data_IF_007015490361
#
_entry.id   IF_007015490361
#
_cell.length_a   1.000
_cell.length_b   1.000
_cell.length_c   1.000
_cell.angle_alpha   90.00
_cell.angle_beta   90.00
_cell.angle_gamma   90.00
#
_symmetry.space_group_name_H-M   'P 1'
#
loop_
_entity.id
_entity.type
_entity.pdbx_description
1 polymer ?
#
# COMPACT_ATOMS: atom_id res chain seq x y z
N UNK A 1 -5.46 -31.98 -11.98
CA UNK A 1 -4.04 -30.90 -12.11
C UNK A 1 -4.26 -29.92 -12.04
N UNK A 2 -4.58 -29.00 -13.18
CA UNK A 2 -4.79 -27.37 -13.24
C UNK A 2 -5.57 -26.73 -12.23
N UNK A 3 -6.67 -27.80 -11.51
CA UNK A 3 -8.20 -27.27 -10.66
C UNK A 3 -7.62 -27.53 -9.38
N UNK A 4 -6.54 -28.49 -9.08
CA UNK A 4 -5.97 -28.91 -7.86
C UNK A 4 -4.61 -27.80 -7.23
N UNK A 5 -3.77 -27.72 -8.31
CA UNK A 5 -3.24 -26.60 -8.26
C UNK A 5 -3.49 -25.30 -9.12
N UNK A 6 -3.40 -23.98 -9.05
CA UNK A 6 -3.75 -22.72 -9.54
C UNK A 6 -2.09 -22.63 -10.09
N UNK A 7 -1.07 -22.73 -9.25
CA UNK A 7 0.21 -22.48 -9.82
C UNK A 7 1.49 -22.77 -10.66
N UNK A 8 0.54 -24.00 -10.98
CA UNK A 8 1.24 -25.17 -11.82
C UNK A 8 1.52 -24.53 -13.06
N UNK A 9 2.80 -24.67 -13.35
CA UNK A 9 3.11 -24.04 -14.60
C UNK A 9 3.27 -25.18 -16.17
N UNK A 10 2.94 -24.31 -17.03
CA UNK A 10 2.45 -25.28 -18.51
C UNK A 10 3.82 -26.04 -18.76
N UNK A 11 5.09 -26.28 -18.41
CA UNK A 11 5.96 -27.14 -18.60
C UNK A 11 6.14 -28.02 -17.52
N UNK A 12 5.14 -27.80 -16.55
CA UNK A 12 5.55 -29.32 -15.39
C UNK A 12 4.32 -30.27 -15.88
N UNK A 13 3.41 -29.75 -16.58
CA UNK A 13 2.12 -30.21 -17.22
C UNK A 13 2.32 -31.06 -18.15
N UNK A 14 3.39 -30.15 -19.22
CA UNK A 14 3.88 -30.99 -20.16
C UNK A 14 4.86 -32.17 -20.36
N UNK A 15 5.68 -31.91 -19.30
CA UNK A 15 6.44 -33.18 -18.79
C UNK A 15 5.75 -34.34 -18.10
N UNK A 16 4.73 -33.49 -17.19
CA UNK A 16 3.78 -34.71 -16.36
C UNK A 16 3.14 -35.53 -17.44
N UNK A 17 2.23 -35.15 -18.94
CA UNK A 17 1.70 -35.66 -19.82
C UNK A 17 2.48 -36.26 -20.88
N UNK A 18 3.79 -35.83 -20.87
CA UNK A 18 4.92 -36.18 -21.98
C UNK A 18 4.24 -35.69 -23.26
N UNK A 19 3.48 -34.09 -23.40
CA UNK A 19 3.55 -33.49 -24.51
C UNK A 19 3.82 -32.62 -24.92
N UNK A 20 3.56 -31.29 -25.88
CA UNK A 20 4.64 -30.61 -25.88
C UNK A 20 3.73 -29.17 -25.53
N UNK A 21 4.70 -28.25 -24.75
CA UNK A 21 4.11 -26.64 -24.24
C UNK A 21 2.59 -26.37 -25.29
N UNK A 22 2.88 -26.26 -26.28
CA UNK A 22 1.90 -26.03 -27.15
C UNK A 22 0.47 -26.62 -27.41
N UNK A 23 0.30 -27.68 -26.80
CA UNK A 23 -0.38 -28.78 -26.99
C UNK A 23 -0.98 -28.06 -25.52
N UNK A 24 -0.66 -28.17 -24.72
CA UNK A 24 -0.74 -27.97 -22.96
C UNK A 24 -1.32 -26.50 -23.14
N UNK A 25 -1.14 -25.55 -23.86
CA UNK A 25 -1.30 -23.96 -24.22
C UNK A 25 -2.99 -24.18 -24.94
N UNK A 26 -3.15 -24.96 -25.82
CA UNK A 26 -4.54 -25.48 -26.30
C UNK A 26 -5.06 -25.71 -25.80
N UNK A 27 -4.93 -26.71 -24.91
CA UNK A 27 -5.48 -27.43 -24.45
C UNK A 27 -6.30 -26.55 -23.02
N UNK A 28 -5.53 -25.92 -22.75
CA UNK A 28 -5.86 -25.28 -21.07
C UNK A 28 -6.57 -23.95 -21.85
N UNK A 29 -6.42 -23.45 -22.91
CA UNK A 29 -6.61 -22.02 -23.55
C UNK A 29 -8.09 -22.58 -24.42
N UNK A 30 -8.57 -23.21 -25.11
CA UNK A 30 -9.29 -23.07 -25.88
C UNK A 30 -10.39 -24.42 -25.56
N UNK A 31 -9.75 -25.42 -25.02
CA UNK A 31 -10.88 -26.79 -24.89
C UNK A 31 -11.15 -26.56 -23.73
N UNK A 32 -10.62 -26.03 -22.53
CA UNK A 32 -10.66 -25.97 -21.29
C UNK A 32 -11.31 -24.52 -20.93
N UNK A 33 -10.94 -24.06 -22.28
CA UNK A 33 -11.49 -22.15 -22.08
C UNK A 33 -10.85 -21.28 -20.67
N UNK A 34 -9.62 -21.83 -20.03
CA UNK A 34 -9.03 -21.43 -19.04
C UNK A 34 -8.42 -20.28 -19.01
N UNK A 35 -8.39 -19.27 -18.11
CA UNK A 35 -7.38 -17.99 -18.69
C UNK A 35 -6.27 -17.74 -17.39
N UNK A 36 -5.09 -17.20 -17.92
CA UNK A 36 -4.38 -17.25 -16.75
C UNK A 36 -4.67 -15.68 -16.15
N UNK A 37 -4.66 -15.67 -14.66
CA UNK A 37 -5.27 -14.91 -14.01
C UNK A 37 -3.57 -14.44 -13.14
N UNK A 38 -3.28 -13.02 -12.95
CA UNK A 38 -2.42 -12.74 -12.10
C UNK A 38 -2.70 -12.97 -10.59
N UNK A 39 -1.83 -13.34 -10.07
CA UNK A 39 -1.70 -13.11 -8.72
C UNK A 39 -1.83 -11.93 -7.85
N UNK A 40 -2.43 -11.78 -7.10
CA UNK A 40 -2.62 -10.24 -6.39
C UNK A 40 -1.66 -10.55 -5.19
N UNK A 41 -0.98 -9.20 -4.96
CA UNK A 41 0.18 -8.98 -3.93
C UNK A 41 -0.84 -9.02 -2.40
N UNK A 42 -0.44 -9.72 -1.37
CA UNK A 42 -1.02 -9.79 -0.38
C UNK A 42 0.05 -9.32 0.60
N UNK A 43 -0.01 -8.24 1.28
CA UNK A 43 0.84 -7.75 2.34
C UNK A 43 1.45 -8.78 3.22
N UNK A 44 0.27 -9.34 4.02
CA UNK A 44 0.67 -10.02 4.95
C UNK A 44 0.05 -11.66 4.84
N UNK A 45 0.67 -12.17 5.19
CA UNK A 45 0.03 -13.88 5.62
C UNK A 45 -0.47 -13.80 7.32
N UNK A 46 -1.95 -13.48 6.92
CA UNK A 46 -2.72 -13.52 8.60
C UNK A 46 -2.83 -15.56 9.07
N UNK A 47 -2.55 -15.09 10.56
CA UNK A 47 -3.13 -16.03 11.62
C UNK A 47 -4.72 -16.19 11.03
N UNK A 48 -4.87 -17.93 11.86
CA UNK A 48 -6.42 -17.94 11.90
C UNK A 48 -7.39 -16.49 12.82
N UNK A 49 -6.59 -16.41 14.32
CA UNK A 49 -7.16 -15.88 14.30
C UNK A 49 -7.07 -14.27 14.34
N UNK A 50 -6.30 -13.88 13.70
CA UNK A 50 -6.18 -12.44 13.10
C UNK A 50 -7.66 -12.10 12.28
N UNK A 51 -7.57 -13.69 11.28
CA UNK A 51 -8.77 -13.15 10.16
C UNK A 51 -10.19 -12.94 11.04
N UNK A 52 -9.87 -13.80 12.12
CA UNK A 52 -11.49 -13.75 13.32
C UNK A 52 -11.64 -12.33 13.77
N UNK A 53 -10.39 -11.71 14.29
CA UNK A 53 -10.18 -10.12 14.80
C UNK A 53 -10.83 -9.24 13.92
N UNK A 54 -9.80 -9.18 12.45
CA UNK A 54 -10.53 -8.45 11.62
C UNK A 54 -11.81 -8.86 11.21
N UNK A 55 -12.71 -9.85 11.15
CA UNK A 55 -14.11 -10.46 10.69
C UNK A 55 -14.61 -9.52 11.20
N UNK A 56 -14.44 -9.51 12.93
CA UNK A 56 -15.43 -9.18 14.32
C UNK A 56 -15.35 -7.08 14.53
N UNK A 57 -14.21 -7.23 14.19
CA UNK A 57 -14.13 -5.43 13.97
C UNK A 57 -14.74 -4.85 12.28
N UNK A 58 -14.61 -5.36 11.29
CA UNK A 58 -15.20 -5.16 10.03
C UNK A 58 -16.45 -4.96 10.31
N UNK A 59 -17.47 -5.97 10.93
CA UNK A 59 -18.93 -6.38 11.45
C UNK A 59 -19.12 -5.04 12.54
N UNK A 60 -18.86 -5.01 13.39
CA UNK A 60 -18.72 -4.05 14.23
C UNK A 60 -19.11 -2.55 13.81
N UNK A 61 -17.70 -2.38 12.91
CA UNK A 61 -17.66 -0.90 12.14
C UNK A 61 -19.20 -1.23 11.07
N UNK A 62 -19.22 -1.88 10.70
CA UNK A 62 -20.41 -1.76 9.70
C UNK A 62 -22.07 -1.91 10.17
N UNK A 63 -21.92 -2.61 11.07
CA UNK A 63 -23.42 -2.33 12.24
C UNK A 63 -23.19 -0.63 12.80
N UNK A 64 -22.09 -0.17 12.80
CA UNK A 64 -21.78 1.37 13.46
C UNK A 64 -22.49 2.51 12.44
N UNK A 65 -21.65 1.55 11.02
CA UNK A 65 -21.96 2.78 10.13
C UNK A 65 -23.43 2.43 9.76
N UNK A 66 -24.01 1.07 10.09
CA UNK A 66 -25.47 1.47 9.20
C UNK A 66 -26.73 1.88 10.65
N UNK A 67 -26.50 1.57 11.72
CA UNK A 67 -26.93 3.02 12.61
C UNK A 67 -26.93 4.41 12.38
N UNK A 68 -25.95 5.07 12.04
CA UNK A 68 -25.48 6.46 11.95
C UNK A 68 -25.92 7.14 10.51
N UNK A 69 -26.67 7.33 10.06
CA UNK A 69 -26.39 8.03 8.41
C UNK A 69 -25.45 9.63 8.24
N UNK A 70 -25.48 10.15 9.39
CA UNK A 70 -23.90 10.99 9.37
C UNK A 70 -22.06 10.28 9.77
N UNK A 71 -22.21 8.84 9.88
CA UNK A 71 -20.63 8.01 10.26
C UNK A 71 -20.06 9.04 9.23
N UNK A 72 -20.27 8.72 7.91
CA UNK A 72 -18.96 9.14 7.52
C UNK A 72 -18.35 10.41 7.54
N UNK A 73 -18.91 11.49 7.47
CA UNK A 73 -18.62 12.76 7.93
C UNK A 73 -18.25 13.09 8.44
N UNK A 74 -18.12 12.33 9.39
CA UNK A 74 -17.26 12.95 11.18
C UNK A 74 -16.24 11.00 11.70
N UNK A 75 -16.10 10.78 10.45
CA UNK A 75 -14.70 9.81 10.65
C UNK A 75 -13.62 10.46 10.03
N UNK A 76 -12.59 10.03 10.71
CA UNK A 76 -11.38 11.07 10.31
C UNK A 76 -10.07 9.92 10.46
N UNK A 77 -9.42 9.50 9.27
CA UNK A 77 -8.08 8.68 9.43
C UNK A 77 -7.43 9.21 9.25
N UNK A 78 -5.94 9.09 9.75
CA UNK A 78 -4.29 9.44 9.38
C UNK A 78 -4.02 8.48 9.07
N UNK A 79 -3.29 8.25 8.57
CA UNK A 79 -2.30 7.03 7.84
C UNK A 79 -0.57 8.15 6.98
N UNK A 80 0.51 7.14 7.28
CA UNK A 80 1.72 7.31 6.87
C UNK A 80 2.30 7.20 5.60
N UNK A 81 2.20 8.33 4.50
CA UNK A 81 3.18 7.42 3.08
C UNK A 81 4.48 8.37 3.49
N UNK A 82 5.17 7.17 2.93
CA UNK A 82 6.68 7.45 2.56
C UNK A 82 6.85 8.37 1.14
N UNK A 83 6.69 9.84 0.97
CA UNK A 83 7.61 9.81 -0.41
C UNK A 83 8.86 10.28 -0.58
N UNK A 84 9.58 9.61 -1.74
CA UNK A 84 10.66 9.73 -2.38
C UNK A 84 10.86 10.89 -2.74
N UNK A 85 11.66 11.94 -2.57
CA UNK A 85 11.83 13.17 -2.74
C UNK A 85 13.17 12.47 -4.07
N UNK A 86 13.18 13.02 -4.82
CA UNK A 86 13.71 12.47 -5.93
C UNK A 86 14.78 13.69 -6.51
N UNK A 87 15.84 13.46 -5.45
CA UNK A 87 17.13 14.27 -5.84
C UNK A 87 17.51 14.55 -7.72
N UNK A 88 17.83 15.33 -8.07
CA UNK A 88 18.18 15.45 -9.32
C UNK A 88 20.10 15.57 -8.79
N UNK A 89 20.20 14.47 -9.52
CA UNK A 89 21.89 13.95 -9.32
C UNK A 89 22.56 15.25 -10.52
N UNK A 90 22.90 16.60 -9.75
CA UNK A 90 23.65 17.18 -10.54
C UNK A 90 24.92 16.72 -11.24
N UNK A 91 24.74 16.98 -12.58
CA UNK A 91 25.42 16.29 -13.47
C UNK A 91 26.86 17.06 -13.78
N UNK A 92 27.08 18.09 -12.57
CA UNK A 92 28.17 18.89 -12.56
C UNK A 92 29.01 18.55 -11.38
N UNK A 93 30.01 17.50 -11.76
CA UNK A 93 31.27 17.22 -10.66
C UNK A 93 31.69 15.80 -10.10
N UNK A 94 32.05 15.10 -11.43
CA UNK A 94 32.83 13.65 -10.85
C UNK A 94 33.23 13.36 -8.97
N UNK A 95 33.83 14.66 -8.74
CA UNK A 95 34.63 14.53 -7.30
C UNK A 95 33.92 15.19 -5.84
N UNK A 96 32.67 15.66 -5.95
CA UNK A 96 31.56 16.27 -4.99
C UNK A 96 31.00 14.77 -4.63
N UNK A 97 31.36 14.29 -3.94
CA UNK A 97 30.28 13.58 -2.94
C UNK A 97 29.86 14.07 -1.94
N UNK A 98 28.67 14.62 -1.99
CA UNK A 98 28.29 15.51 -0.79
C UNK A 98 27.83 14.47 -0.03
N UNK A 99 28.41 14.20 0.85
CA UNK A 99 29.21 13.32 2.00
C UNK A 99 27.74 12.90 2.96
N UNK A 100 27.28 11.89 3.07
CA UNK A 100 25.71 11.58 3.21
C UNK A 100 25.16 12.03 4.27
N UNK A 101 26.55 12.60 5.11
CA UNK A 101 25.91 13.26 6.68
C UNK A 101 25.92 14.92 6.29
N UNK A 102 26.27 15.00 5.37
CA UNK A 102 25.87 16.97 5.23
C UNK A 102 24.08 16.69 4.38
N UNK A 103 23.98 15.70 3.73
CA UNK A 103 22.31 15.67 3.36
C UNK A 103 22.00 14.88 4.46
N UNK A 104 21.77 14.26 5.32
CA UNK A 104 21.12 14.02 6.35
C UNK A 104 20.94 15.30 7.53
N UNK A 105 22.37 15.72 7.58
CA UNK A 105 21.96 17.01 8.54
C UNK A 105 20.87 18.14 8.12
N UNK A 106 21.48 18.10 6.91
CA UNK A 106 20.49 19.21 6.05
C UNK A 106 18.26 18.36 6.44
N UNK A 107 18.36 17.31 6.37
CA UNK A 107 17.52 16.59 6.39
C UNK A 107 16.63 16.60 7.87
N UNK A 108 17.56 16.66 8.68
CA UNK A 108 17.06 16.72 10.54
C UNK A 108 16.78 18.34 10.41
N UNK A 109 17.57 18.92 9.96
CA UNK A 109 17.37 20.37 10.11
C UNK A 109 16.20 20.90 9.69
N UNK A 110 15.82 20.58 8.44
CA UNK A 110 14.33 21.01 8.18
C UNK A 110 12.85 20.31 8.42
N UNK A 111 13.25 19.15 8.67
CA UNK A 111 12.00 18.43 9.26
C UNK A 111 11.81 18.73 11.05
N UNK A 112 12.97 19.17 11.59
CA UNK A 112 12.57 19.96 12.83
C UNK A 112 12.18 21.47 12.65
N UNK A 113 12.41 22.14 11.39
CA UNK A 113 11.72 23.20 11.27
C UNK A 113 10.42 23.27 10.88
N UNK A 114 9.72 22.49 10.20
CA UNK A 114 8.62 22.05 9.58
C UNK A 114 7.61 21.30 11.26
N UNK A 115 8.32 20.94 12.28
CA UNK A 115 7.69 20.61 13.25
C UNK A 115 7.90 21.72 13.97
N UNK A 116 8.78 22.19 14.10
CA UNK A 116 8.42 23.78 15.35
C UNK A 116 7.12 24.42 14.50
N UNK A 117 7.03 24.94 13.07
CA UNK A 117 5.90 25.89 12.42
C UNK A 117 4.59 25.00 12.85
N UNK A 118 4.43 23.19 12.70
CA UNK A 118 3.18 23.05 13.35
C UNK A 118 3.01 23.35 14.60
N UNK A 119 4.13 23.07 15.48
CA UNK A 119 3.40 23.35 16.68
C UNK A 119 3.17 25.07 16.61
N UNK A 120 3.90 25.55 16.46
CA UNK A 120 3.70 27.58 16.67
C UNK A 120 1.84 27.28 15.86
N UNK A 121 1.79 26.53 14.77
CA UNK A 121 -0.07 26.51 14.11
C UNK A 121 -0.85 25.98 15.19
N UNK A 122 -0.43 25.52 15.84
CA UNK A 122 -1.31 24.35 17.17
C UNK A 122 -1.71 25.58 17.74
N UNK A 123 -0.50 25.94 18.66
CA UNK A 123 -0.56 27.32 19.88
C UNK A 123 -1.30 28.24 19.03
N UNK A 124 -0.89 28.90 17.90
CA UNK A 124 -1.74 29.77 17.25
C UNK A 124 -3.23 29.77 17.46
N UNK A 125 -3.65 28.54 16.97
CA UNK A 125 -5.25 28.02 16.82
C UNK A 125 -5.67 27.69 17.96
N UNK A 126 -5.27 27.67 19.18
CA UNK A 126 -5.25 27.22 20.60
C UNK A 126 -5.67 28.71 21.18
N UNK A 127 -5.09 29.59 20.66
CA UNK A 127 -4.92 31.12 21.56
C UNK A 127 -5.56 32.02 21.00
N UNK A 128 -6.61 31.23 19.68
CA UNK A 128 -7.43 32.69 19.10
C UNK A 128 -8.98 31.73 19.43
N UNK A 129 -10.36 31.79 19.95
CA UNK A 129 -11.18 31.25 19.97
C UNK A 129 -12.21 31.85 19.36
N UNK A 130 -12.06 32.28 17.77
CA UNK A 130 -12.99 33.39 17.25
C UNK A 130 -13.10 32.82 15.69
N UNK A 131 -12.15 32.11 14.91
CA UNK A 131 -12.29 31.88 13.60
C UNK A 131 -12.54 30.51 13.36
N UNK A 132 -13.86 30.27 13.90
CA UNK A 132 -14.57 29.26 13.40
C UNK A 132 -16.29 29.51 12.47
N UNK A 133 -15.61 30.05 12.08
CA UNK A 133 -16.83 30.54 10.93
C UNK A 133 -16.05 31.13 9.90
N UNK A 134 -15.60 30.44 8.64
CA UNK A 134 -16.01 30.53 6.88
C UNK A 134 -15.30 29.61 6.46
N UNK A 135 -16.19 28.96 5.60
CA UNK A 135 -16.54 28.26 4.55
C UNK A 135 -15.80 26.39 5.23
#
# INVERSE_FOLDING_TARGET
MVLNDRQIKVREIANIMGISNDQVHLIIHEELQMKKLSARWVPHLLTVEQKRIRMNISQACLDRFKRKKDFKRRFITVDETWIRHYIQRQKNNPNSGLKLEEVSQRRKQQFNRLVRLWQLNVQIREKRPGLQHKK
#
